data_IF_226049251001
#
_entry.id   IF_226049251001
#
_cell.length_a   1.000
_cell.length_b   1.000
_cell.length_c   1.000
_cell.angle_alpha   90.00
_cell.angle_beta   90.00
_cell.angle_gamma   90.00
#
_symmetry.space_group_name_H-M   'P 1'
#
loop_
_entity.id
_entity.type
_entity.pdbx_description
1 polymer ?
#
# COMPACT_ATOMS: atom_id res chain seq x y z
N UNK A 1 15.22 -8.79 2.22
CA UNK A 1 14.00 -8.69 1.57
C UNK A 1 14.02 -10.08 0.96
N UNK A 2 13.00 -10.87 0.96
CA UNK A 2 12.58 -12.26 0.07
C UNK A 2 12.44 -11.70 -1.58
N UNK A 3 12.25 -12.53 -2.17
CA UNK A 3 11.81 -12.25 -3.57
C UNK A 3 9.76 -12.53 -3.46
N UNK A 4 9.24 -11.75 -4.37
CA UNK A 4 8.12 -11.61 -4.80
C UNK A 4 7.56 -11.19 -3.34
N UNK A 5 8.04 -10.10 -2.36
CA UNK A 5 7.76 -9.69 -1.22
C UNK A 5 6.67 -8.69 -2.32
N UNK A 6 6.17 -7.74 -1.37
CA UNK A 6 5.38 -6.50 -1.54
C UNK A 6 6.23 -5.57 -1.04
N UNK A 7 6.48 -4.42 -1.46
CA UNK A 7 7.39 -3.65 -0.44
C UNK A 7 6.40 -2.61 -0.63
N UNK A 8 6.39 -1.64 0.93
CA UNK A 8 5.93 -0.60 0.69
C UNK A 8 6.64 0.55 1.20
N UNK A 9 6.55 1.61 0.77
CA UNK A 9 7.07 2.76 1.26
C UNK A 9 6.64 3.55 2.27
N UNK A 10 7.12 3.58 4.01
CA UNK A 10 6.47 4.06 5.01
C UNK A 10 7.63 5.59 4.98
N UNK A 11 6.72 7.00 4.13
CA UNK A 11 7.55 8.14 4.41
C UNK A 11 6.69 8.88 5.32
N UNK A 12 5.76 8.38 6.24
CA UNK A 12 4.71 9.31 7.84
C UNK A 12 4.13 10.13 6.85
N UNK A 13 3.62 9.83 5.23
CA UNK A 13 2.52 10.91 5.03
C UNK A 13 1.27 10.41 5.14
N UNK A 14 0.99 9.21 5.51
CA UNK A 14 -0.19 8.99 6.26
C UNK A 14 -1.13 9.96 6.76
N UNK A 15 -0.18 10.27 7.92
CA UNK A 15 -0.08 11.34 9.06
C UNK A 15 -1.54 12.76 8.76
N UNK A 16 -0.64 12.57 7.65
CA UNK A 16 -1.30 14.04 6.83
C UNK A 16 -2.91 13.99 6.58
N UNK A 17 -3.62 12.99 5.98
CA UNK A 17 -4.71 12.69 5.96
C UNK A 17 -5.74 13.25 6.75
N UNK A 18 -6.64 13.74 6.59
CA UNK A 18 -6.94 14.18 5.62
C UNK A 18 -7.01 15.40 4.79
N UNK A 19 -6.80 16.44 5.17
CA UNK A 19 -6.38 17.76 4.69
C UNK A 19 -5.37 17.78 3.55
N UNK A 20 -6.06 17.78 2.85
CA UNK A 20 -6.21 18.04 1.17
C UNK A 20 -4.76 18.83 0.96
N UNK A 21 -4.44 20.08 1.65
CA UNK A 21 -3.51 20.92 1.38
C UNK A 21 -2.00 20.18 1.46
N UNK A 22 -1.81 19.79 2.66
CA UNK A 22 -1.25 18.95 4.09
C UNK A 22 -0.70 17.16 3.01
N UNK A 23 -2.11 16.90 2.30
CA UNK A 23 -1.90 15.64 1.65
C UNK A 23 -1.16 15.82 0.48
N UNK A 24 -1.57 16.70 -0.52
CA UNK A 24 -0.37 17.32 -1.81
C UNK A 24 0.68 17.85 -1.55
N UNK A 25 0.78 18.59 -0.48
CA UNK A 25 1.82 19.54 -0.40
C UNK A 25 2.04 20.76 -0.71
N UNK A 26 0.72 20.89 -1.45
CA UNK A 26 0.68 22.95 -2.07
C UNK A 26 -0.70 23.19 -1.13
N UNK A 27 -1.28 24.66 -1.51
CA UNK A 27 -2.30 25.36 -0.81
C UNK A 27 -2.66 25.45 -1.98
N UNK A 28 -2.33 24.88 -3.14
CA UNK A 28 -3.45 24.93 -4.70
C UNK A 28 -3.86 23.35 -5.10
N UNK A 29 -4.53 22.46 -4.28
CA UNK A 29 -4.22 21.12 -4.05
C UNK A 29 -5.50 20.44 -5.20
N UNK A 30 -5.70 21.58 -6.19
CA UNK A 30 -6.47 21.35 -7.54
C UNK A 30 -6.02 21.45 -8.74
N UNK A 31 -4.42 22.26 -8.48
CA UNK A 31 -3.01 22.03 -9.40
C UNK A 31 -2.48 21.21 -9.21
N UNK A 32 -2.39 20.13 -10.31
CA UNK A 32 -1.56 18.76 -9.70
C UNK A 32 0.41 19.31 -10.36
N UNK A 33 -0.03 20.47 -11.05
CA UNK A 33 1.26 21.00 -11.20
C UNK A 33 2.15 21.58 -9.81
N UNK A 34 1.33 21.31 -8.90
CA UNK A 34 1.79 22.10 -7.55
C UNK A 34 2.00 20.88 -6.42
N UNK A 35 1.93 19.64 -7.07
CA UNK A 35 2.09 18.79 -6.03
C UNK A 35 3.48 18.47 -5.34
N UNK A 36 3.45 18.41 -4.26
CA UNK A 36 4.59 18.19 -3.67
C UNK A 36 4.99 17.03 -2.65
N UNK A 37 4.84 15.79 -3.00
CA UNK A 37 5.15 14.46 -2.11
C UNK A 37 6.11 13.36 -2.23
N UNK A 38 6.64 12.91 -1.61
CA UNK A 38 7.61 11.57 -2.31
C UNK A 38 6.75 10.98 -2.30
N UNK A 39 7.82 10.41 -3.42
CA UNK A 39 7.55 8.96 -4.07
C UNK A 39 8.74 8.16 -4.42
N UNK A 40 8.62 6.91 -4.96
CA UNK A 40 9.78 6.27 -5.72
C UNK A 40 10.34 7.16 -6.91
N UNK A 41 11.68 6.52 -6.79
CA UNK A 41 12.48 6.98 -7.74
C UNK A 41 12.80 5.83 -9.15
N UNK A 42 12.41 6.04 -10.60
CA UNK A 42 12.32 5.01 -11.03
C UNK A 42 13.55 4.08 -11.44
N UNK A 43 14.82 4.09 -10.52
CA UNK A 43 15.39 3.27 -10.81
C UNK A 43 15.81 2.49 -9.34
N UNK A 44 15.10 3.08 -8.53
CA UNK A 44 14.74 2.10 -7.22
C UNK A 44 13.67 1.23 -7.47
N UNK A 45 12.48 1.37 -8.14
CA UNK A 45 11.57 0.42 -8.71
C UNK A 45 11.93 -0.80 -9.74
N UNK A 46 12.67 -0.26 -10.71
CA UNK A 46 13.58 -1.01 -11.35
C UNK A 46 14.47 -1.97 -10.37
N UNK A 47 15.20 -1.85 -9.69
CA UNK A 47 16.42 -2.49 -8.77
C UNK A 47 15.17 -3.81 -8.32
N UNK A 48 14.06 -2.88 -7.65
CA UNK A 48 13.35 -3.80 -6.83
C UNK A 48 12.73 -5.24 -7.76
N UNK A 49 12.05 -4.62 -9.12
CA UNK A 49 11.53 -5.62 -10.04
C UNK A 49 12.49 -6.72 -10.26
N UNK A 50 13.87 -6.46 -10.88
CA UNK A 50 14.78 -7.46 -11.40
C UNK A 50 15.45 -7.58 -10.73
N UNK A 51 16.00 -6.90 -8.94
CA UNK A 51 16.73 -7.98 -8.25
C UNK A 51 15.89 -8.86 -6.98
N UNK A 52 14.42 -8.34 -7.22
CA UNK A 52 14.16 -8.74 -5.85
C UNK A 52 12.42 -9.64 -6.57
N UNK A 53 12.09 -9.43 -7.76
CA UNK A 53 10.94 -9.76 -8.46
C UNK A 53 9.99 -9.86 -7.82
N UNK A 54 9.61 -8.04 -6.95
CA UNK A 54 8.33 -7.89 -5.91
C UNK A 54 6.88 -7.93 -6.53
N UNK A 55 6.12 -8.36 -6.09
CA UNK A 55 4.68 -8.08 -6.76
C UNK A 55 3.77 -7.34 -6.65
N UNK A 56 4.27 -6.06 -5.70
CA UNK A 56 3.38 -5.22 -5.44
C UNK A 56 4.46 -4.34 -5.39
N UNK A 57 4.27 -3.06 -5.45
CA UNK A 57 5.28 -1.36 -4.63
C UNK A 57 4.20 -0.97 -4.53
N UNK A 58 4.52 -0.21 -3.14
CA UNK A 58 3.16 0.74 -2.52
C UNK A 58 4.14 1.87 -2.03
N UNK A 59 3.04 3.14 -1.45
CA UNK A 59 3.01 4.21 -0.78
C UNK A 59 2.15 4.44 0.55
N UNK A 60 2.48 5.38 0.97
CA UNK A 60 2.18 6.09 2.31
C UNK A 60 1.10 7.31 1.71
N UNK A 61 1.54 7.70 0.53
CA UNK A 61 1.17 9.04 -0.58
C UNK A 61 0.64 9.24 -2.01
N UNK A 62 -0.53 9.93 -2.03
CA UNK A 62 -1.34 9.75 -2.76
C UNK A 62 -0.68 8.99 -4.72
N UNK A 63 0.11 9.18 -4.59
CA UNK A 63 0.84 8.25 -6.10
C UNK A 63 2.05 7.90 -5.98
N UNK A 64 2.41 6.32 -6.35
CA UNK A 64 3.67 5.94 -6.78
C UNK A 64 4.99 6.69 -6.67
N UNK A 65 4.71 7.73 -7.89
CA UNK A 65 6.04 8.55 -8.44
C UNK A 65 5.41 9.63 -6.87
N UNK A 66 6.51 10.20 -6.94
CA UNK A 66 6.94 11.65 -6.18
C UNK A 66 5.94 13.01 -6.92
N UNK A 67 5.45 14.08 -6.26
CA UNK A 67 4.60 14.80 -6.76
C UNK A 67 4.76 15.57 -7.84
N UNK A 68 5.72 16.02 -8.19
CA UNK A 68 6.19 17.10 -9.26
C UNK A 68 6.28 16.28 -10.14
N UNK A 69 6.26 14.71 -10.27
CA UNK A 69 6.86 13.79 -11.42
C UNK A 69 5.31 14.19 -12.74
N UNK A 70 5.66 14.53 -13.76
CA UNK A 70 4.44 15.32 -15.30
C UNK A 70 3.95 13.40 -15.57
N UNK A 71 5.24 12.72 -16.12
CA UNK A 71 5.37 11.42 -16.56
C UNK A 71 5.07 10.10 -16.39
N UNK A 72 5.01 10.15 -14.91
CA UNK A 72 4.93 8.94 -14.08
C UNK A 72 5.73 7.55 -14.36
N UNK A 73 6.92 7.62 -14.68
CA UNK A 73 7.90 6.55 -15.04
C UNK A 73 7.58 4.92 -14.28
N UNK A 74 7.11 5.50 -12.35
CA UNK A 74 7.43 4.40 -11.82
C UNK A 74 5.82 3.89 -12.17
N UNK A 75 4.70 4.32 -12.17
CA UNK A 75 3.47 3.87 -13.07
C UNK A 75 4.42 3.10 -14.14
N UNK A 76 4.38 3.73 -15.07
CA UNK A 76 4.66 2.77 -16.64
C UNK A 76 5.73 1.80 -16.23
N UNK A 77 6.61 1.70 -15.42
CA UNK A 77 7.57 0.77 -14.74
C UNK A 77 6.81 -0.99 -14.56
N UNK A 78 5.96 0.34 -13.62
CA UNK A 78 5.14 -1.49 -12.52
C UNK A 78 4.54 -1.80 -13.72
N UNK A 79 3.28 -1.37 -14.47
CA UNK A 79 2.46 -1.97 -15.80
C UNK A 79 3.39 -2.56 -16.73
N UNK A 80 4.24 -2.10 -17.29
CA UNK A 80 5.00 -3.59 -17.89
C UNK A 80 5.69 -4.55 -17.60
N UNK A 81 5.22 -4.30 -16.53
CA UNK A 81 6.42 -5.65 -15.23
C UNK A 81 6.03 -6.52 -14.92
N UNK A 82 4.08 -6.09 -14.78
CA UNK A 82 2.95 -7.04 -13.82
C UNK A 82 2.86 -6.53 -12.64
N UNK A 83 3.76 -5.32 -11.81
CA UNK A 83 3.93 -5.39 -11.20
C UNK A 83 2.54 -4.19 -10.28
N UNK A 84 1.83 -4.65 -9.15
CA UNK A 84 0.69 -3.99 -8.68
C UNK A 84 1.41 -2.73 -7.80
N UNK A 85 0.85 -1.52 -8.46
CA UNK A 85 0.96 -0.24 -7.93
C UNK A 85 0.11 0.17 -6.56
N UNK A 86 0.33 0.40 -5.36
CA UNK A 86 -0.40 0.69 -4.05
C UNK A 86 -0.74 1.95 -3.75
N UNK A 87 -1.48 2.47 -3.42
CA UNK A 87 -1.34 3.98 -3.04
C UNK A 87 -1.97 4.46 -1.56
N UNK A 88 -2.10 5.53 -1.17
CA UNK A 88 -2.48 6.05 -0.06
C UNK A 88 -2.63 4.96 1.35
N UNK A 89 -1.38 4.18 1.19
CA UNK A 89 -1.70 3.09 2.63
C UNK A 89 -1.41 3.61 3.57
N UNK A 90 -2.60 3.06 4.80
CA UNK A 90 -2.13 3.99 6.21
C UNK A 90 -1.66 3.05 7.25
N UNK A 91 -1.32 3.53 8.77
CA UNK A 91 -0.81 2.91 9.44
C UNK A 91 0.35 1.73 9.59
N UNK A 92 1.03 2.70 8.58
CA UNK A 92 2.76 1.72 8.10
C UNK A 92 3.52 1.51 9.41
N UNK A 93 3.43 2.66 9.88
CA UNK A 93 4.06 2.70 11.59
C UNK A 93 3.47 1.94 12.47
N UNK A 94 2.43 0.95 12.36
CA UNK A 94 2.17 0.04 13.24
C UNK A 94 2.36 -1.63 13.13
N UNK A 95 3.06 -1.39 11.16
CA UNK A 95 3.59 -2.99 11.00
C UNK A 95 4.82 -2.77 10.90
N UNK A 96 5.32 -4.16 11.67
CA UNK A 96 6.62 -4.24 11.62
C UNK A 96 7.71 -4.22 10.09
N UNK A 97 9.11 -4.09 9.90
CA UNK A 97 9.84 -3.66 8.68
C UNK A 97 9.72 -5.11 7.66
N UNK A 98 9.59 -5.89 8.46
CA UNK A 98 9.11 -7.00 7.87
C UNK A 98 8.43 -8.05 8.54
N UNK A 99 8.30 -9.22 8.09
CA UNK A 99 7.65 -10.62 8.71
C UNK A 99 5.84 -10.59 8.14
N UNK A 100 5.43 -9.43 8.49
CA UNK A 100 4.00 -9.28 8.11
C UNK A 100 3.51 -9.75 6.82
N UNK A 101 2.70 -10.64 6.60
CA UNK A 101 1.96 -10.95 5.13
C UNK A 101 0.52 -9.78 4.78
N UNK A 102 0.63 -9.54 3.72
CA UNK A 102 -0.29 -8.07 3.44
C UNK A 102 -1.56 -8.66 2.20
N UNK A 103 -2.42 -8.31 2.25
CA UNK A 103 -3.48 -8.87 1.51
C UNK A 103 -4.29 -7.19 1.13
N UNK A 104 -3.96 -7.67 -0.30
CA UNK A 104 -4.52 -6.94 -1.87
C UNK A 104 -5.65 -7.49 -1.93
N UNK A 105 -7.28 -7.01 -1.23
CA UNK A 105 -8.19 -7.64 -2.10
C UNK A 105 -8.61 -6.33 -3.34
N UNK A 106 -8.53 -6.10 -4.21
CA UNK A 106 -8.83 -5.48 -5.26
C UNK A 106 -10.23 -6.14 -5.94
N UNK A 107 -11.37 -5.24 -5.86
CA UNK A 107 -12.43 -5.19 -6.58
C UNK A 107 -12.43 -5.78 -7.82
N UNK A 108 -12.90 -6.94 -8.29
CA UNK A 108 -12.94 -7.13 -9.95
C UNK A 108 -13.69 -6.40 -10.88
N UNK A 109 -13.49 -5.60 -11.02
CA UNK A 109 -13.85 -4.64 -12.08
C UNK A 109 -14.00 -4.90 -13.90
N UNK A 110 -14.11 -5.00 -14.74
CA UNK A 110 -14.44 -6.11 -15.81
C UNK A 110 -13.52 -4.64 -16.64
N UNK A 111 -12.05 -5.03 -17.47
CA UNK A 111 -11.26 -4.17 -17.78
C UNK A 111 -11.00 -3.06 -16.66
N UNK A 112 -10.96 -3.57 -15.75
CA UNK A 112 -10.19 -2.15 -14.65
C UNK A 112 -8.66 -2.50 -14.62
N UNK A 113 -8.45 -1.50 -14.69
CA UNK A 113 -6.77 -0.82 -14.66
C UNK A 113 -6.55 -0.54 -13.23
N UNK A 114 -7.22 -0.87 -12.08
CA UNK A 114 -7.10 -0.42 -11.23
C UNK A 114 -8.70 -0.06 -9.93
N UNK A 115 -8.45 -0.12 -8.73
CA UNK A 115 -9.81 -0.27 -7.69
C UNK A 115 -9.48 0.23 -6.17
N UNK A 116 -10.05 0.33 -5.96
CA UNK A 116 -10.10 0.83 -4.05
C UNK A 116 -9.61 -0.69 -3.64
N UNK A 117 -8.85 -0.66 -2.78
CA UNK A 117 -8.70 -1.78 -2.23
C UNK A 117 -8.66 -1.52 -0.38
N UNK A 118 -9.66 -2.25 0.07
CA UNK A 118 -9.10 -2.76 1.70
C UNK A 118 -7.85 -3.23 1.87
N UNK A 119 -6.75 -2.79 1.96
CA UNK A 119 -5.16 -3.67 2.14
C UNK A 119 -5.63 -4.31 3.93
N UNK A 120 -4.71 -4.87 4.00
CA UNK A 120 -5.11 -5.12 5.57
C UNK A 120 -3.83 -6.13 5.74
N UNK A 121 -3.11 -6.42 7.01
CA UNK A 121 -1.78 -6.84 7.51
C UNK A 121 -2.35 -7.87 8.33
N UNK A 122 -0.97 -9.22 8.76
CA UNK A 122 -1.35 -10.01 9.72
C UNK A 122 0.62 -9.88 9.76
N UNK A 123 0.66 -10.53 11.18
CA UNK A 123 2.05 -10.24 11.74
C UNK A 123 1.77 -11.11 13.14
N UNK A 124 2.96 -11.77 13.17
CA UNK A 124 2.97 -12.14 15.01
C UNK A 124 3.37 -10.98 15.59
N UNK A 125 2.48 -10.60 16.57
CA UNK A 125 3.09 -9.38 17.91
C UNK A 125 3.57 -10.06 18.50
N UNK A 126 5.33 -10.13 18.78
CA UNK A 126 6.30 -11.19 19.94
C UNK A 126 5.53 -10.41 21.52
N UNK A 127 5.32 -9.44 21.40
CA UNK A 127 5.18 -8.19 22.52
C UNK A 127 3.81 -8.82 23.20
N UNK A 128 2.71 -9.53 22.29
CA UNK A 128 1.48 -9.40 22.88
C UNK A 128 1.44 -11.28 22.68
N UNK A 129 1.85 -12.32 23.03
CA UNK A 129 2.18 -13.70 22.96
C UNK A 129 1.07 -14.50 24.28
N UNK A 130 1.31 -13.25 25.19
CA UNK A 130 0.65 -13.56 26.33
C UNK A 130 -0.95 -13.31 26.67
N UNK A 131 -1.61 -12.63 25.22
CA UNK A 131 -2.95 -12.52 25.59
C UNK A 131 -3.96 -13.75 24.57
N UNK A 132 -5.01 -14.38 25.16
CA UNK A 132 -5.29 -14.88 24.45
C UNK A 132 -5.87 -14.63 22.83
N UNK A 133 -5.38 -15.47 22.14
CA UNK A 133 -6.06 -14.68 20.48
C UNK A 133 -7.06 -15.23 20.69
N UNK A 134 -7.90 -14.40 19.74
CA UNK A 134 -9.07 -14.53 19.32
C UNK A 134 -10.19 -15.62 19.98
N UNK A 135 -11.26 -15.38 20.47
CA UNK A 135 -12.09 -16.51 21.09
C UNK A 135 -12.83 -17.40 19.86
N UNK A 136 -12.31 -18.81 20.42
CA UNK A 136 -13.03 -19.57 19.23
C UNK A 136 -14.65 -19.21 18.90
N UNK A 137 -15.99 -18.97 20.21
CA UNK A 137 -16.33 -18.76 19.91
C UNK A 137 -17.18 -17.32 18.71
N UNK A 138 -16.17 -16.15 19.12
CA UNK A 138 -15.88 -14.88 18.39
C UNK A 138 -15.66 -15.97 16.50
N UNK A 139 -14.51 -16.29 16.20
CA UNK A 139 -14.60 -16.88 15.21
C UNK A 139 -15.59 -17.88 14.40
N UNK A 140 -16.45 -19.22 15.28
CA UNK A 140 -17.38 -19.42 14.86
C UNK A 140 -18.69 -18.20 14.69
N UNK A 141 -18.99 -17.07 15.30
CA UNK A 141 -19.72 -16.24 15.26
C UNK A 141 -19.64 -15.48 13.76
N UNK A 142 -18.64 -15.46 13.22
CA UNK A 142 -18.00 -15.07 11.80
C UNK A 142 -17.78 -15.74 10.75
N UNK A 143 -17.37 -16.86 11.02
CA UNK A 143 -17.62 -17.94 9.66
C UNK A 143 -19.34 -18.10 9.60
N UNK A 144 -20.41 -18.10 10.87
CA UNK A 144 -21.45 -18.33 10.47
C UNK A 144 -22.40 -16.72 9.57
N UNK A 145 -21.85 -16.15 9.97
CA UNK A 145 -22.12 -14.55 9.24
C UNK A 145 -21.71 -14.57 7.50
N UNK A 146 -20.16 -15.23 7.40
CA UNK A 146 -20.12 -15.10 6.47
C UNK A 146 -20.48 -16.37 5.37
N UNK A 147 -21.04 -17.51 5.69
CA UNK A 147 -21.94 -18.28 4.62
C UNK A 147 -23.00 -17.98 4.96
N UNK A 148 -23.98 -16.80 5.61
CA UNK A 148 -25.28 -16.49 5.08
C UNK A 148 -25.11 -15.73 4.07
N UNK A 149 -24.35 -15.40 3.67
CA UNK A 149 -24.65 -14.54 1.65
C UNK A 149 -23.44 -15.37 0.71
#
# INVERSE_FOLDING_TARGET
MPRHAIVVMNSGWSSRYPNKTLVFGTSTPTDVSTFHFPGWHENAVMWLINKRQVNAVGVDTPSTDYGQTTNYPCHVIMGENDVVGIENVANLDKVPENGSTIYLPVLNIFDGSGGPARVFATFDDESNKNEPRCNPDQLQALCRLIRKY
#
